data_IF_988936294515
#
_entry.id   IF_988936294515
#
_cell.length_a   1.000
_cell.length_b   1.000
_cell.length_c   1.000
_cell.angle_alpha   90.00
_cell.angle_beta   90.00
_cell.angle_gamma   90.00
#
_symmetry.space_group_name_H-M   'P 1'
#
loop_
_entity.id
_entity.type
_entity.pdbx_description
1 polymer ?
#
# COMPACT_ATOMS: atom_id res chain seq x y z
N UNK A 1 5.03 -13.55 -0.14
CA UNK A 1 3.73 -13.62 0.49
C UNK A 1 3.26 -12.62 1.39
N UNK A 2 2.61 -11.76 1.02
CA UNK A 2 1.89 -10.80 2.09
C UNK A 2 0.88 -9.82 0.94
N UNK A 3 -0.08 -10.45 0.56
CA UNK A 3 -1.35 -10.21 -0.51
C UNK A 3 -2.30 -10.69 0.38
N UNK A 4 -3.20 -9.62 1.14
CA UNK A 4 -4.55 -9.82 2.00
C UNK A 4 -5.77 -9.63 0.84
N UNK A 5 -6.83 -10.64 1.18
CA UNK A 5 -8.11 -10.15 0.87
C UNK A 5 -8.54 -9.20 0.68
N UNK A 6 -9.20 -8.17 -0.12
CA UNK A 6 -9.97 -6.91 0.11
C UNK A 6 -10.84 -6.77 1.34
N UNK A 7 -11.20 -7.79 1.69
CA UNK A 7 -12.48 -7.86 3.02
C UNK A 7 -11.87 -8.03 4.10
N UNK A 8 -9.95 -8.31 4.31
CA UNK A 8 -9.80 -8.26 5.38
C UNK A 8 -8.66 -7.17 5.84
N UNK A 9 -8.63 -6.21 4.31
CA UNK A 9 -7.39 -5.10 4.56
C UNK A 9 -7.82 -4.22 5.85
N UNK A 10 -9.11 -4.09 6.16
CA UNK A 10 -9.11 -3.10 7.44
C UNK A 10 -9.15 -3.60 8.40
N UNK A 11 -9.43 -5.32 8.90
CA UNK A 11 -8.68 -5.85 10.19
C UNK A 11 -7.61 -5.50 9.99
N UNK A 12 -6.76 -6.02 8.93
CA UNK A 12 -5.33 -6.16 9.16
C UNK A 12 -4.73 -4.77 9.45
N UNK A 13 -4.99 -3.83 8.93
CA UNK A 13 -4.45 -2.26 8.90
C UNK A 13 -4.44 -1.56 10.55
N UNK A 14 -5.96 -2.00 10.93
CA UNK A 14 -6.27 -2.13 12.24
C UNK A 14 -5.05 -2.29 13.37
N UNK A 15 -4.00 -3.80 13.34
CA UNK A 15 -3.02 -4.44 13.29
C UNK A 15 -2.31 -4.74 12.78
N UNK A 16 -1.30 -3.92 11.75
CA UNK A 16 -0.18 -4.20 11.30
C UNK A 16 0.82 -4.92 11.68
N UNK A 17 1.57 -5.73 11.36
CA UNK A 17 2.44 -6.26 11.46
C UNK A 17 3.71 -5.71 11.51
N UNK A 18 4.55 -5.36 12.76
CA UNK A 18 5.68 -4.22 12.67
C UNK A 18 6.69 -4.39 11.51
N UNK A 19 6.94 -5.95 11.17
CA UNK A 19 7.87 -6.44 10.11
C UNK A 19 7.50 -5.41 8.57
N UNK A 20 6.11 -5.16 8.78
CA UNK A 20 6.09 -3.93 7.32
C UNK A 20 5.81 -2.88 7.32
N UNK A 21 6.77 -2.64 6.57
CA UNK A 21 7.55 -0.95 6.30
C UNK A 21 7.30 -0.22 4.99
N UNK A 22 6.75 -1.19 4.71
CA UNK A 22 6.02 -0.85 2.92
C UNK A 22 4.62 -1.18 2.62
N UNK A 23 3.56 -0.19 2.77
CA UNK A 23 2.23 -0.70 2.08
C UNK A 23 2.21 -0.22 0.55
N UNK A 24 1.59 -1.17 -0.05
CA UNK A 24 1.22 -0.34 -1.56
C UNK A 24 -0.48 -0.41 -1.60
N UNK A 25 -0.81 0.15 -1.85
CA UNK A 25 -2.77 0.55 -1.89
C UNK A 25 -3.24 0.93 -3.47
N UNK A 26 -3.51 -0.51 -4.00
CA UNK A 26 -4.12 0.04 -5.50
C UNK A 26 -5.31 -0.93 -5.73
N UNK A 27 -5.76 -0.26 -6.98
CA UNK A 27 -7.02 -0.53 -7.00
C UNK A 27 -7.87 0.86 -7.76
N UNK A 28 -9.02 0.23 -8.69
CA UNK A 28 -9.70 1.29 -9.21
C UNK A 28 -10.55 1.82 -8.74
N UNK A 29 -10.67 1.84 -7.60
CA UNK A 29 -11.46 3.40 -6.62
C UNK A 29 -10.30 4.04 -5.95
N UNK A 30 -10.30 5.29 -6.68
CA UNK A 30 -9.32 6.29 -6.17
C UNK A 30 -9.32 6.27 -4.78
N UNK A 31 -10.86 6.79 -4.15
CA UNK A 31 -11.57 7.58 -2.66
C UNK A 31 -11.23 6.15 -1.85
N UNK A 32 -11.05 5.09 -2.11
CA UNK A 32 -11.04 3.42 -1.28
C UNK A 32 -9.25 3.92 -0.90
N UNK A 33 -8.81 3.83 -2.46
CA UNK A 33 -7.67 3.65 -1.94
C UNK A 33 -6.67 4.76 -0.99
N UNK A 34 -7.24 6.26 -1.56
CA UNK A 34 -6.65 7.29 -0.59
C UNK A 34 -7.28 7.09 0.81
N UNK A 35 -8.37 6.56 0.88
CA UNK A 35 -9.01 6.41 2.47
C UNK A 35 -7.90 5.67 3.35
N UNK A 36 -7.87 4.42 3.13
CA UNK A 36 -7.19 3.35 3.41
C UNK A 36 -5.72 3.62 3.90
N UNK A 37 -5.24 4.21 2.17
CA UNK A 37 -3.83 4.83 2.59
C UNK A 37 -3.30 5.98 3.91
N UNK A 38 -4.73 7.07 4.10
CA UNK A 38 -4.89 8.09 4.82
C UNK A 38 -4.94 7.28 6.43
N UNK A 39 -5.98 6.23 6.22
CA UNK A 39 -6.14 5.66 7.77
C UNK A 39 -4.81 5.22 8.53
N UNK A 40 -4.49 4.18 7.66
CA UNK A 40 -3.08 4.00 8.30
C UNK A 40 -2.06 4.85 8.46
N UNK A 41 -1.74 5.94 7.34
CA UNK A 41 -0.92 7.02 7.90
C UNK A 41 -0.91 7.90 9.34
N UNK A 42 -2.58 7.84 9.50
CA UNK A 42 -2.52 8.33 11.00
C UNK A 42 -1.98 7.67 12.07
N UNK A 43 -2.26 5.88 11.84
CA UNK A 43 -1.96 5.71 12.40
C UNK A 43 -0.68 5.25 13.10
N UNK A 44 -0.01 5.45 11.84
CA UNK A 44 1.50 4.86 12.10
C UNK A 44 2.34 6.32 12.45
N UNK A 45 2.01 6.98 13.08
CA UNK A 45 2.41 8.55 13.54
C UNK A 45 1.96 8.61 15.19
N UNK A 46 2.59 9.52 15.81
CA UNK A 46 2.24 9.83 17.03
C UNK A 46 1.05 11.43 16.76
N UNK A 47 1.19 12.53 15.77
CA UNK A 47 0.35 13.21 15.85
C UNK A 47 0.94 13.44 13.96
N UNK A 48 -0.57 13.18 13.45
CA UNK A 48 -0.94 13.65 12.46
C UNK A 48 -0.93 15.04 11.82
N UNK A 49 -1.13 15.94 12.72
CA UNK A 49 -0.71 17.28 12.25
C UNK A 49 0.71 17.20 12.22
N UNK A 50 1.77 16.53 12.48
CA UNK A 50 3.36 16.96 12.57
C UNK A 50 3.80 16.54 11.62
N UNK A 51 4.31 17.84 10.76
CA UNK A 51 4.39 17.37 8.91
C UNK A 51 6.03 16.80 9.18
N UNK A 52 6.51 16.51 9.89
CA UNK A 52 7.93 15.90 10.34
C UNK A 52 7.46 14.58 10.37
N UNK A 53 6.92 13.57 11.40
CA UNK A 53 6.07 12.85 11.31
C UNK A 53 5.04 12.23 10.27
N UNK A 54 4.61 13.09 9.56
CA UNK A 54 3.62 12.66 8.02
C UNK A 54 3.95 13.65 6.78
N UNK A 55 4.67 12.75 6.48
CA UNK A 55 5.31 13.22 4.97
C UNK A 55 4.12 13.03 3.88
N UNK A 56 3.79 13.99 3.36
CA UNK A 56 3.15 13.74 1.83
C UNK A 56 3.81 13.97 0.64
N UNK A 57 4.10 13.30 -0.15
CA UNK A 57 4.76 13.17 -1.47
C UNK A 57 3.78 13.33 -2.49
N UNK A 58 4.26 13.93 -3.73
CA UNK A 58 3.29 13.58 -5.19
C UNK A 58 3.68 12.58 -5.67
N UNK A 59 3.22 11.21 -5.88
CA UNK A 59 3.39 10.49 -6.74
C UNK A 59 4.44 10.95 -8.26
N UNK A 60 3.87 11.56 -8.71
CA UNK A 60 4.41 12.60 -9.57
C UNK A 60 5.73 12.66 -9.81
N UNK A 61 6.43 13.33 -8.62
CA UNK A 61 7.10 14.01 -8.41
C UNK A 61 8.24 12.84 -8.18
N UNK A 62 8.25 11.98 -7.25
CA UNK A 62 8.62 10.73 -7.08
C UNK A 62 8.83 9.72 -8.40
N UNK A 63 7.92 9.69 -9.51
CA UNK A 63 8.47 9.22 -10.52
C UNK A 63 9.37 9.96 -11.45
N UNK A 64 9.27 11.22 -11.23
CA UNK A 64 10.20 12.05 -12.06
C UNK A 64 11.58 11.97 -11.55
N UNK A 65 11.78 11.42 -10.17
CA UNK A 65 13.12 11.75 -9.64
C UNK A 65 12.98 10.48 -7.95
N UNK A 66 13.04 9.59 -8.50
CA UNK A 66 12.97 8.17 -7.63
C UNK A 66 13.72 8.42 -6.55
N UNK A 67 14.62 8.70 -6.18
CA UNK A 67 15.54 8.73 -5.18
C UNK A 67 15.43 9.45 -4.09
N UNK A 68 14.51 10.57 -3.99
CA UNK A 68 14.00 11.19 -2.94
C UNK A 68 13.18 10.25 -2.09
N UNK A 69 12.49 9.52 -2.68
CA UNK A 69 11.56 8.31 -1.75
C UNK A 69 12.57 7.62 -0.61
N UNK A 70 13.87 7.01 -1.01
CA UNK A 70 14.59 6.78 -0.37
C UNK A 70 15.38 7.70 0.91
N UNK A 71 15.64 8.88 0.17
CA UNK A 71 15.98 9.98 1.13
C UNK A 71 15.35 10.06 2.06
N UNK A 72 13.78 10.78 1.61
CA UNK A 72 13.44 10.75 3.15
C UNK A 72 12.78 9.85 3.77
N UNK A 73 12.52 8.43 3.69
CA UNK A 73 12.73 7.70 4.23
C UNK A 73 13.76 7.20 5.24
N UNK A 74 14.68 7.36 4.62
CA UNK A 74 16.37 7.29 5.95
C UNK A 74 16.53 8.34 6.26
N UNK A 75 15.27 9.65 6.06
CA UNK A 75 15.57 11.25 6.74
C UNK A 75 15.69 10.61 8.25
N UNK A 76 16.74 10.99 9.90
CA UNK A 76 16.55 11.29 11.11
C UNK A 76 15.26 12.02 11.18
N UNK A 77 14.10 11.70 12.29
CA UNK A 77 13.60 12.64 13.05
C UNK A 77 13.71 13.15 13.68
N UNK A 78 14.18 14.56 13.51
CA UNK A 78 14.89 15.27 14.66
C UNK A 78 14.22 15.64 16.53
N UNK A 79 13.09 14.92 16.09
CA UNK A 79 12.20 14.87 17.46
C UNK A 79 11.63 13.63 18.48
N UNK A 80 12.20 12.68 17.23
CA UNK A 80 11.99 11.15 18.04
C UNK A 80 10.55 10.90 17.04
N UNK A 81 10.09 9.87 17.70
CA UNK A 81 8.46 9.81 17.44
C UNK A 81 8.55 8.73 16.05
N UNK A 82 7.01 8.21 15.82
CA UNK A 82 7.03 7.09 14.61
C UNK A 82 6.92 8.23 13.15
N UNK A 83 7.33 7.69 12.62
CA UNK A 83 7.23 8.48 11.08
C UNK A 83 6.78 7.63 9.87
N UNK A 84 6.11 8.93 9.47
CA UNK A 84 5.41 7.63 8.17
C UNK A 84 5.74 9.02 6.76
N UNK A 85 5.62 8.43 5.87
CA UNK A 85 5.11 8.85 4.43
C UNK A 85 4.79 8.08 2.90
N UNK A 86 3.35 9.29 3.08
CA UNK A 86 2.83 9.17 1.96
C UNK A 86 2.86 9.19 0.66
N UNK A 87 3.20 8.90 0.11
CA UNK A 87 3.14 8.95 -1.35
C UNK A 87 1.67 8.80 -2.30
N UNK A 88 0.87 10.03 -2.92
CA UNK A 88 -0.02 10.21 -3.54
C UNK A 88 -0.35 9.44 -4.78
N UNK A 89 -1.68 9.15 -4.88
CA UNK A 89 -1.21 8.35 -6.68
C UNK A 89 -0.98 9.27 -7.81
N UNK A 90 -0.34 8.30 -8.58
CA UNK A 90 0.36 8.93 -9.80
C UNK A 90 -0.53 7.54 -10.81
N UNK A 91 -0.63 7.67 -12.23
CA UNK A 91 -0.49 6.92 -13.25
C UNK A 91 1.23 6.29 -14.02
N UNK A 92 2.12 7.32 -13.26
CA UNK A 92 3.29 7.18 -13.81
C UNK A 92 3.96 5.98 -12.59
N UNK A 93 4.76 4.71 -13.44
CA UNK A 93 5.41 3.67 -13.17
C UNK A 93 6.00 4.33 -11.54
N UNK A 94 6.35 3.42 -10.44
CA UNK A 94 6.78 3.92 -9.22
C UNK A 94 8.12 2.75 -8.43
N UNK A 95 8.00 1.76 -9.61
CA UNK A 95 8.97 0.48 -8.99
C UNK A 95 10.61 1.31 -8.54
N UNK A 96 10.80 1.61 -9.29
CA UNK A 96 12.54 2.49 -9.21
C UNK A 96 12.25 2.96 -8.20
N UNK A 97 11.49 3.74 -7.26
CA UNK A 97 11.42 4.51 -5.90
C UNK A 97 11.05 3.45 -4.90
N UNK A 98 10.37 2.80 -5.22
CA UNK A 98 10.00 1.39 -3.82
C UNK A 98 11.11 0.15 -3.95
N UNK A 99 11.72 -0.20 -5.07
CA UNK A 99 12.21 -1.52 -4.70
C UNK A 99 13.64 -1.05 -4.26
N UNK A 100 14.77 0.04 -3.58
CA UNK A 100 15.34 0.02 -3.09
C UNK A 100 14.64 -0.01 -1.13
N UNK A 101 13.61 0.56 -0.99
CA UNK A 101 13.24 0.35 0.17
C UNK A 101 12.66 -1.32 0.82
N UNK A 102 11.87 -1.83 -0.80
CA UNK A 102 11.82 -3.27 -0.60
C UNK A 102 13.33 -4.36 0.44
N UNK A 103 14.45 -3.61 -0.64
CA UNK A 103 15.74 -4.26 -0.55
C UNK A 103 16.36 -4.16 0.64
N UNK A 104 16.44 -3.08 1.29
CA UNK A 104 16.47 -2.50 2.36
C UNK A 104 15.45 -1.31 3.31
N UNK A 105 14.93 -2.05 4.27
CA UNK A 105 13.37 -1.28 4.61
C UNK A 105 13.85 -0.36 5.49
N UNK A 106 13.06 0.87 5.43
CA UNK A 106 13.53 1.89 6.31
C UNK A 106 13.62 1.18 7.44
N UNK A 107 14.16 2.00 8.55
CA UNK A 107 14.10 1.71 10.17
C UNK A 107 13.11 2.45 11.02
N UNK A 108 13.09 3.63 10.35
CA UNK A 108 12.61 5.04 10.95
C UNK A 108 11.10 5.72 10.73
N UNK A 109 11.01 4.89 9.06
CA UNK A 109 9.30 5.55 8.97
C UNK A 109 9.19 4.10 8.00
N UNK A 110 7.32 4.47 8.08
CA UNK A 110 6.35 3.43 7.22
C UNK A 110 6.34 4.10 5.55
N UNK A 111 6.24 3.36 4.93
CA UNK A 111 6.23 4.04 3.65
C UNK A 111 4.63 3.28 2.97
N UNK A 112 3.92 4.45 2.54
CA UNK A 112 2.55 4.05 2.15
C UNK A 112 2.46 4.61 0.60
N UNK A 113 2.26 3.92 -0.37
CA UNK A 113 2.29 3.84 -1.62
C UNK A 113 0.74 3.67 -2.23
N UNK A 114 0.39 4.88 -2.71
CA UNK A 114 -0.99 4.83 -3.49
C UNK A 114 -0.76 4.58 -5.12
N UNK A 115 -1.42 3.36 -5.68
CA UNK A 115 -1.39 3.27 -7.46
C UNK A 115 -2.84 3.35 -7.22
N UNK A 116 -2.92 3.07 -8.87
CA UNK A 116 -4.32 2.91 -9.77
C UNK A 116 -4.64 1.10 -9.66
N UNK A 117 -5.61 0.48 -11.34
CA UNK A 117 -5.51 -0.58 -11.06
C UNK A 117 -4.01 -1.39 -11.65
N UNK A 118 -3.64 -2.52 -10.64
CA UNK A 118 -2.47 -2.71 -10.75
C UNK A 118 -2.84 -4.83 -11.22
N UNK A 119 -2.89 -4.73 -12.53
CA UNK A 119 -2.40 -6.08 -12.78
C UNK A 119 -2.04 -7.31 -12.34
N UNK A 120 -1.80 -8.63 -11.74
CA UNK A 120 -1.23 -9.63 -11.25
C UNK A 120 0.20 -9.34 -11.27
N UNK A 121 0.41 -9.10 -12.92
CA UNK A 121 2.13 -9.34 -13.56
C UNK A 121 2.24 -8.14 -13.38
N UNK A 122 1.91 -7.16 -12.88
CA UNK A 122 2.93 -5.56 -12.94
C UNK A 122 3.69 -5.57 -11.83
N UNK A 123 5.02 -5.39 -12.09
CA UNK A 123 6.27 -4.96 -11.50
C UNK A 123 6.52 -4.66 -10.39
N UNK A 124 5.95 -3.66 -9.83
CA UNK A 124 5.25 -2.73 -8.38
C UNK A 124 4.35 -3.79 -7.78
N UNK A 125 3.25 -4.48 -8.00
CA UNK A 125 3.07 -5.10 -7.45
C UNK A 125 3.35 -6.61 -6.93
N UNK A 126 4.32 -7.10 -7.72
CA UNK A 126 5.01 -7.98 -7.83
C UNK A 126 5.87 -7.83 -7.09
N UNK A 127 6.67 -6.67 -6.64
CA UNK A 127 7.64 -7.04 -5.98
C UNK A 127 7.39 -6.98 -4.37
N UNK A 128 6.22 -6.17 -4.15
CA UNK A 128 5.49 -5.75 -2.79
C UNK A 128 5.22 -6.95 -2.42
N UNK A 129 4.15 -7.78 -3.36
CA UNK A 129 3.70 -9.15 -2.85
C UNK A 129 5.35 -10.32 -2.35
N UNK A 130 6.39 -10.14 -3.06
CA UNK A 130 7.38 -11.02 -3.00
C UNK A 130 8.04 -10.28 -1.42
N UNK A 131 8.00 -9.31 -1.22
CA UNK A 131 8.86 -8.58 -0.09
C UNK A 131 8.46 -8.73 1.49
N UNK A 132 8.82 -9.57 2.10
CA UNK A 132 8.99 -9.68 3.72
C UNK A 132 8.33 -8.41 4.49
N UNK A 133 8.98 -7.73 4.17
CA UNK A 133 8.58 -6.24 4.98
C UNK A 133 7.83 -5.29 4.10
N UNK A 134 6.81 -5.87 3.46
CA UNK A 134 5.68 -5.14 2.19
C UNK A 134 4.69 -5.51 2.59
N UNK A 135 3.15 -5.07 2.17
CA UNK A 135 2.12 -5.66 2.04
C UNK A 135 1.28 -4.77 1.08
N UNK A 136 0.76 -5.53 -0.05
CA UNK A 136 0.17 -5.30 -0.87
C UNK A 136 -1.19 -5.23 -0.47
N UNK A 137 -1.95 -4.50 -0.47
CA UNK A 137 -3.65 -4.54 -0.32
C UNK A 137 -4.61 -3.28 -1.09
N UNK A 138 -5.20 -4.88 -1.78
CA UNK A 138 -6.49 -4.30 -3.02
C UNK A 138 -7.34 -3.78 -2.35
N UNK A 139 -7.90 -2.17 -3.33
CA UNK A 139 -8.77 -1.56 -3.04
C UNK A 139 -9.80 -1.52 -3.69
N UNK A 140 -10.40 -3.08 -3.99
CA UNK A 140 -11.15 -3.42 -5.00
C UNK A 140 -12.88 -3.10 -4.57
N UNK A 141 -13.61 -1.84 -4.97
CA UNK A 141 -15.25 -1.73 -4.17
C UNK A 141 -15.70 -3.03 -4.02
N UNK A 142 -16.89 -3.17 -3.32
CA UNK A 142 -17.71 -4.23 -2.72
C UNK A 142 -18.09 -5.04 -3.95
N UNK A 143 -18.09 -4.64 -5.19
CA UNK A 143 -18.32 -5.21 -6.46
C UNK A 143 -17.71 -5.94 -7.08
N UNK A 144 -16.44 -6.06 -6.74
CA UNK A 144 -15.52 -7.03 -6.72
C UNK A 144 -15.76 -8.59 -6.52
N UNK A 145 -16.64 -8.96 -5.95
CA UNK A 145 -17.38 -10.06 -4.93
C UNK A 145 -17.97 -10.78 -6.34
N UNK A 146 -18.43 -10.19 -7.15
CA UNK A 146 -19.37 -11.12 -8.04
C UNK A 146 -18.91 -12.10 -9.00
N UNK A 147 -17.88 -11.71 -9.46
CA UNK A 147 -16.50 -13.06 -10.77
C UNK A 147 -16.42 -13.87 -10.93
N UNK A 148 -15.92 -14.41 -9.13
CA UNK A 148 -15.59 -15.56 -8.79
C UNK A 148 -16.55 -16.29 -7.66
N UNK A 149 -16.90 -15.68 -7.12
CA UNK A 149 -17.53 -16.97 -5.86
C UNK A 149 -19.25 -17.06 -6.07
N UNK A 150 -19.82 -16.44 -7.50
CA UNK A 150 -20.77 -16.86 -7.71
C UNK A 150 -21.02 -17.71 -9.05
N UNK A 151 -20.09 -18.17 -9.73
CA UNK A 151 -19.95 -18.82 -11.02
C UNK A 151 -19.50 -20.54 -10.27
N UNK A 152 -19.12 -20.29 -8.82
CA UNK A 152 -18.90 -21.87 -8.08
C UNK A 152 -20.75 -22.04 -7.79
N UNK A 153 -21.30 -20.94 -6.95
CA UNK A 153 -22.37 -21.33 -6.67
C UNK A 153 -23.59 -21.80 -7.19
N UNK A 154 -23.64 -21.39 -8.08
CA UNK A 154 -24.29 -21.38 -9.46
C UNK A 154 -24.09 -22.49 -10.17
N UNK A 155 -23.01 -23.19 -10.39
CA UNK A 155 -22.55 -24.32 -10.91
C UNK A 155 -22.94 -25.48 -9.96
N UNK A 156 -22.72 -25.31 -8.73
CA UNK A 156 -22.63 -26.87 -7.99
C UNK A 156 -24.26 -26.40 -7.29
N UNK A 157 -25.13 -25.76 -7.63
CA UNK A 157 -26.44 -25.84 -7.46
C UNK A 157 -27.22 -26.47 -8.30
N UNK A 158 -26.38 -26.16 -9.99
CA UNK A 158 -27.41 -26.81 -10.84
C UNK A 158 -26.97 -28.12 -11.34
N UNK A 159 -26.20 -28.54 -10.82
CA UNK A 159 -25.24 -30.19 -11.17
C UNK A 159 -25.92 -31.53 -10.11
N UNK A 160 -27.56 -31.53 -10.14
CA UNK A 160 -28.00 -32.70 -9.83
C UNK A 160 -28.73 -33.28 -11.09
N UNK A 161 -28.18 -33.88 -12.13
CA UNK A 161 -28.58 -35.36 -11.94
C UNK A 161 -27.09 -35.84 -12.68
#
# INVERSE_FOLDING_TARGET
MATIKAHEADRTLARPDPAWRLFLFYGPDAGLVSERAAALARTSVDDPQDAFQLVRMSGDDIAADPLKLVDEANTIGLFGGRRAIRVCGTSKPLLAAVEPLLATPSKDAVVIVEAGDLQRSNPLRTACEKARSALAVPCYGDAARDLGGIVDEMVRGAGKT
#
